data_IF_960301990872
#
_entry.id   IF_960301990872
#
_cell.length_a   1.000
_cell.length_b   1.000
_cell.length_c   1.000
_cell.angle_alpha   90.00
_cell.angle_beta   90.00
_cell.angle_gamma   90.00
#
_symmetry.space_group_name_H-M   'P 1'
#
loop_
_entity.id
_entity.type
_entity.pdbx_description
1 polymer ?
#
# COMPACT_ATOMS: atom_id res chain seq x y z
N UNK A 1 -10.95 9.09 12.28
CA UNK A 1 -10.52 8.55 11.14
C UNK A 1 -8.93 8.02 10.52
N UNK A 2 -8.87 7.21 9.61
CA UNK A 2 -8.05 6.32 9.67
C UNK A 2 -7.26 6.27 8.42
N UNK A 3 -5.97 6.41 8.09
CA UNK A 3 -4.55 5.84 7.52
C UNK A 3 -4.09 4.75 7.35
N UNK A 4 -3.82 4.24 6.52
CA UNK A 4 -3.61 3.28 5.92
C UNK A 4 -1.96 3.83 4.90
N UNK A 5 -0.72 3.40 5.53
CA UNK A 5 0.50 4.06 4.44
C UNK A 5 0.88 2.59 4.09
N UNK A 6 1.21 2.61 2.79
CA UNK A 6 1.54 1.20 2.12
C UNK A 6 2.85 1.37 1.64
N UNK A 7 3.56 0.80 2.57
CA UNK A 7 5.22 0.97 1.14
C UNK A 7 5.58 0.36 0.06
N UNK A 8 5.42 0.84 -0.86
CA UNK A 8 5.87 -0.14 -1.95
C UNK A 8 7.24 -0.94 -1.63
N UNK A 9 6.71 -2.31 -2.32
CA UNK A 9 8.39 -3.41 -2.88
C UNK A 9 9.06 -2.51 -3.49
N UNK A 10 10.46 -2.72 -3.49
CA UNK A 10 11.63 -2.03 -4.23
C UNK A 10 11.70 -2.89 -5.68
N UNK A 11 11.38 -1.93 -6.29
CA UNK A 11 11.20 -1.80 -7.91
C UNK A 11 10.17 -2.33 -8.06
N UNK A 12 8.86 -1.56 -7.66
CA UNK A 12 7.63 -1.60 -8.23
C UNK A 12 6.98 -0.26 -7.86
N UNK A 13 5.82 -0.02 -8.72
CA UNK A 13 5.39 1.25 -8.69
C UNK A 13 4.01 1.21 -8.70
N UNK A 14 2.88 2.00 -8.25
CA UNK A 14 1.43 1.84 -8.20
C UNK A 14 1.31 2.29 -9.70
N UNK A 15 0.26 0.79 -9.81
CA UNK A 15 -0.86 1.46 -11.17
C UNK A 15 -1.68 3.00 -11.31
N UNK A 16 -1.28 4.38 -11.49
CA UNK A 16 -2.55 4.99 -11.35
C UNK A 16 -3.63 4.73 -11.54
N UNK A 17 -3.99 4.05 -12.42
CA UNK A 17 -5.66 3.96 -13.12
C UNK A 17 -6.65 2.91 -11.84
N UNK A 18 -6.02 2.14 -11.40
CA UNK A 18 -6.34 1.48 -10.50
C UNK A 18 -6.53 1.90 -9.23
N UNK A 19 -5.79 2.91 -8.91
CA UNK A 19 -5.99 4.23 -7.67
C UNK A 19 -7.34 4.68 -7.62
N UNK A 20 -7.31 5.56 -8.95
CA UNK A 20 -8.27 5.91 -9.18
C UNK A 20 -9.62 5.35 -9.02
N UNK A 21 -10.04 3.97 -9.44
CA UNK A 21 -11.24 3.35 -8.93
C UNK A 21 -11.34 3.24 -7.28
N UNK A 22 -10.51 3.10 -6.72
CA UNK A 22 -10.46 3.18 -5.03
C UNK A 22 -11.04 5.09 -4.49
N UNK A 23 -10.55 5.76 -5.10
CA UNK A 23 -10.98 7.06 -4.68
C UNK A 23 -13.02 7.03 -4.53
N UNK A 24 -13.47 6.70 -5.73
CA UNK A 24 -14.83 6.60 -5.59
C UNK A 24 -15.35 6.03 -4.41
N UNK A 25 -15.14 5.27 -3.69
CA UNK A 25 -15.07 4.67 -2.39
C UNK A 25 -14.85 4.81 -1.43
N UNK A 26 -13.43 5.46 -1.36
CA UNK A 26 -12.67 5.96 0.27
C UNK A 26 -11.45 7.21 -0.78
N UNK A 27 -11.68 8.41 -0.36
CA UNK A 27 -11.21 9.40 0.03
C UNK A 27 -9.80 9.50 -0.17
N UNK A 28 -9.03 10.00 -1.01
CA UNK A 28 -8.16 10.61 -1.14
C UNK A 28 -6.71 9.41 -1.07
N UNK A 29 -6.04 9.33 -2.14
CA UNK A 29 -4.55 8.61 -2.44
C UNK A 29 -3.51 9.32 -3.12
N UNK A 30 -2.20 9.93 -1.81
CA UNK A 30 -1.29 10.30 -1.98
C UNK A 30 -0.26 9.70 -2.80
N UNK A 31 0.66 9.85 -3.04
CA UNK A 31 1.94 9.25 -3.52
C UNK A 31 3.22 9.75 -3.00
N UNK A 32 3.59 9.50 -1.83
CA UNK A 32 4.76 10.25 -1.81
C UNK A 32 6.00 9.26 -0.98
N UNK A 33 7.50 9.43 -1.14
CA UNK A 33 8.49 8.70 -1.06
C UNK A 33 8.21 7.23 -1.41
N UNK A 34 7.86 6.82 -1.97
CA UNK A 34 7.70 4.96 -2.31
C UNK A 34 6.36 4.86 -1.28
N UNK A 35 5.81 5.36 -0.79
CA UNK A 35 4.55 5.29 -0.12
C UNK A 35 3.01 5.65 -0.56
N UNK A 36 1.85 4.64 -0.60
CA UNK A 36 1.03 5.45 -0.95
C UNK A 36 -0.43 5.56 0.63
N UNK A 37 -0.82 6.54 0.51
CA UNK A 37 -1.19 6.92 1.99
C UNK A 37 -2.93 6.83 1.12
N UNK A 38 -3.73 6.17 2.28
CA UNK A 38 -5.28 6.07 1.56
C UNK A 38 -5.51 6.76 3.05
N UNK A 39 -6.85 7.68 3.16
CA UNK A 39 -7.29 8.20 3.95
C UNK A 39 -8.97 7.88 4.16
N UNK A 40 -9.28 7.16 5.07
CA UNK A 40 -10.68 6.30 5.78
C UNK A 40 -11.44 7.11 6.52
N UNK A 41 -12.29 7.53 5.95
CA UNK A 41 -13.22 8.03 6.81
C UNK A 41 -14.20 7.17 7.85
N UNK A 42 -14.69 5.81 7.00
CA UNK A 42 -15.33 4.78 7.73
C UNK A 42 -14.23 3.50 7.72
N UNK A 43 -14.09 2.82 8.64
CA UNK A 43 -12.99 1.93 9.50
C UNK A 43 -13.31 0.58 8.57
N UNK A 44 -14.79 0.39 8.28
CA UNK A 44 -14.88 -0.89 7.59
C UNK A 44 -15.05 -0.46 5.85
N UNK A 45 -13.42 -1.01 5.19
CA UNK A 45 -13.89 -1.03 3.87
C UNK A 45 -12.70 -2.02 3.41
N UNK A 46 -12.90 -2.30 2.02
CA UNK A 46 -12.40 -3.48 1.43
C UNK A 46 -11.96 -2.95 0.05
N UNK A 47 -10.90 -2.76 -0.14
CA UNK A 47 -10.32 -2.39 -1.69
C UNK A 47 -9.42 -2.95 -1.82
N UNK A 48 -9.10 -2.61 -2.99
CA UNK A 48 -7.73 -3.42 -4.16
C UNK A 48 -7.55 -2.33 -5.19
N UNK A 49 -5.94 -2.39 -5.25
CA UNK A 49 -5.00 -1.44 -6.06
C UNK A 49 -4.13 -2.80 -6.74
N UNK A 50 -3.66 -2.34 -7.74
CA UNK A 50 -2.25 -2.60 -8.55
C UNK A 50 -1.16 -2.13 -8.75
N UNK A 51 -0.60 -2.92 -8.39
CA UNK A 51 1.38 -2.36 -8.63
C UNK A 51 1.89 -2.85 -9.95
N UNK A 52 2.66 -2.33 -10.51
CA UNK A 52 3.64 -2.84 -11.35
C UNK A 52 5.45 -3.10 -11.22
N UNK A 53 6.50 -3.91 -11.96
CA UNK A 53 7.14 -3.67 -11.56
C UNK A 53 8.12 -2.80 -12.89
N UNK A 54 8.49 -1.67 -12.08
CA UNK A 54 9.14 -0.62 -12.91
C UNK A 54 10.38 -0.78 -12.69
N UNK A 55 11.46 -1.57 -11.96
CA UNK A 55 12.66 -2.11 -12.16
C UNK A 55 12.89 -3.31 -11.53
N UNK A 56 13.88 -4.28 -12.92
CA UNK A 56 14.04 -5.52 -12.25
C UNK A 56 14.69 -5.61 -10.93
N UNK A 57 14.65 -6.27 -10.17
CA UNK A 57 15.02 -6.12 -8.68
C UNK A 57 14.94 -8.13 -8.38
N UNK A 58 15.74 -8.33 -7.66
CA UNK A 58 16.08 -9.93 -6.97
C UNK A 58 15.86 -10.15 -5.69
N UNK A 59 15.43 -11.10 -5.17
CA UNK A 59 15.27 -11.03 -3.65
C UNK A 59 14.50 -9.77 -2.91
N UNK A 60 13.28 -9.73 -3.52
CA UNK A 60 11.92 -8.78 -2.72
C UNK A 60 11.67 -9.06 -1.59
N UNK A 61 12.13 -8.26 -0.55
CA UNK A 61 11.71 -8.82 0.78
C UNK A 61 10.71 -7.87 0.76
N UNK A 62 9.76 -8.78 1.64
CA UNK A 62 8.09 -8.30 3.09
C UNK A 62 8.77 -6.63 2.95
N UNK A 63 7.83 -6.08 2.83
CA UNK A 63 7.82 -4.45 3.43
C UNK A 63 5.83 -4.38 4.41
N UNK A 64 6.70 -3.46 5.15
CA UNK A 64 5.04 -3.66 6.17
C UNK A 64 4.00 -2.27 5.38
N UNK A 65 2.87 -2.77 6.19
CA UNK A 65 1.36 -1.48 5.65
C UNK A 65 1.20 -1.42 7.12
N UNK A 66 1.08 -0.31 7.08
CA UNK A 66 1.07 0.57 8.56
C UNK A 66 -0.45 1.55 8.38
N UNK A 67 -1.47 0.83 9.52
CA UNK A 67 -2.68 1.53 10.18
C UNK A 67 -2.71 2.52 11.00
N UNK A 68 -3.43 3.70 11.00
CA UNK A 68 -3.29 3.96 12.53
C UNK A 68 -4.32 5.21 12.02
N UNK A 69 -5.11 5.57 13.57
CA UNK A 69 -6.21 6.67 13.86
C UNK A 69 -5.36 7.83 13.49
N UNK A 70 -5.50 8.78 12.62
CA UNK A 70 -5.20 10.37 12.42
C UNK A 70 -5.41 11.25 13.36
N UNK A 71 -5.73 10.87 14.75
CA UNK A 71 -5.38 12.03 15.79
C UNK A 71 -5.04 11.22 16.96
N UNK A 72 -4.97 10.14 17.37
CA UNK A 72 -4.66 9.08 18.10
C UNK A 72 -3.33 8.05 17.90
N UNK A 73 -2.30 8.39 16.93
CA UNK A 73 -1.24 7.69 16.23
C UNK A 73 -0.66 6.75 17.00
N UNK A 74 -1.04 6.62 18.62
CA UNK A 74 -0.41 5.23 18.75
C UNK A 74 -1.99 4.26 18.52
N UNK A 75 -2.70 4.58 18.47
CA UNK A 75 -3.81 3.47 17.97
C UNK A 75 -3.38 3.23 16.69
N UNK A 76 -2.62 1.97 16.19
CA UNK A 76 -2.50 1.41 15.32
C UNK A 76 -2.07 0.13 15.35
N UNK A 77 -1.77 -0.40 13.96
CA UNK A 77 -1.85 -1.97 13.12
C UNK A 77 -0.82 -2.11 12.39
N UNK A 78 0.00 -3.19 12.51
CA UNK A 78 1.15 -3.20 11.48
C UNK A 78 1.02 -4.74 10.77
N UNK A 79 0.75 -4.83 9.33
CA UNK A 79 0.89 -6.08 8.54
C UNK A 79 2.06 -6.03 7.73
N UNK A 80 2.47 -6.91 7.15
CA UNK A 80 3.73 -7.14 6.14
C UNK A 80 2.83 -8.14 4.66
N UNK A 81 3.40 -7.00 3.51
CA UNK A 81 2.98 -7.84 1.90
C UNK A 81 4.16 -8.53 1.92
N UNK A 82 4.52 -9.55 0.38
CA UNK A 82 5.23 -9.51 -0.46
C UNK A 82 5.30 -9.88 -1.66
N UNK A 83 5.70 -9.84 -2.30
CA UNK A 83 5.35 -10.23 -3.70
C UNK A 83 4.91 -11.69 -3.94
N UNK A 84 3.82 -11.98 -4.67
CA UNK A 84 3.52 -13.34 -5.07
C UNK A 84 4.66 -13.82 -6.07
N UNK A 85 5.31 -13.50 -6.95
CA UNK A 85 6.44 -14.08 -7.39
C UNK A 85 7.21 -14.65 -6.42
N UNK A 86 7.84 -16.09 -6.31
CA UNK A 86 8.94 -16.64 -6.10
C UNK A 86 10.71 -16.33 -6.46
N UNK A 87 11.16 -15.82 -5.81
CA UNK A 87 12.67 -16.20 -6.15
C UNK A 87 13.17 -17.24 -7.71
N UNK A 88 13.58 -17.08 -8.62
CA UNK A 88 14.22 -18.01 -9.58
C UNK A 88 14.81 -19.13 -8.76
N UNK A 89 14.05 -20.87 -8.44
CA UNK A 89 14.78 -21.61 -7.29
C UNK A 89 15.98 -21.81 -8.88
N UNK A 90 17.18 -21.63 -8.13
CA UNK A 90 18.05 -22.12 -8.54
C UNK A 90 18.50 -23.91 -8.99
#
# INVERSE_FOLDING_TARGET
MAIINVKMLSGFVPVRSSLEKVKNGSKVNDIKNNHIFFYLQKVKINFSFSVEQSLPVLDIKPVPVHMYDYYETDEYALAEYKSPCSPPSS
#
